data_IF_132352564073
#
_entry.id   IF_132352564073
#
_cell.length_a   1.000
_cell.length_b   1.000
_cell.length_c   1.000
_cell.angle_alpha   90.00
_cell.angle_beta   90.00
_cell.angle_gamma   90.00
#
_symmetry.space_group_name_H-M   'P 1'
#
loop_
_entity.id
_entity.type
_entity.pdbx_description
1 polymer ?
#
# COMPACT_ATOMS: atom_id res chain seq x y z
N UNK A 1 -8.00 -16.81 -9.13
CA UNK A 1 -6.46 -17.09 -10.17
C UNK A 1 -5.56 -16.15 -10.32
N UNK A 2 -4.15 -16.04 -9.71
CA UNK A 2 -3.43 -14.82 -9.82
C UNK A 2 -2.54 -15.01 -11.09
N UNK A 3 -2.53 -13.76 -11.78
CA UNK A 3 -2.13 -13.58 -12.79
C UNK A 3 -0.44 -12.35 -12.85
N UNK A 4 0.75 -13.31 -13.29
CA UNK A 4 1.75 -12.20 -13.85
C UNK A 4 1.51 -11.85 -14.69
N UNK A 5 2.02 -10.56 -15.05
CA UNK A 5 1.86 -9.57 -16.43
C UNK A 5 3.44 -9.04 -16.16
N UNK A 6 4.43 -9.66 -17.38
CA UNK A 6 5.25 -9.39 -17.75
C UNK A 6 5.32 -8.81 -18.96
N UNK A 7 6.56 -7.49 -19.55
CA UNK A 7 6.73 -6.83 -20.54
C UNK A 7 7.36 -5.47 -20.59
N UNK A 8 8.59 -4.84 -21.52
CA UNK A 8 8.41 -3.20 -21.81
C UNK A 8 7.74 -2.67 -21.50
N UNK A 9 8.19 -1.55 -21.37
CA UNK A 9 7.39 -0.25 -21.23
C UNK A 9 6.99 -0.02 -22.74
N UNK A 10 5.33 0.53 -22.81
CA UNK A 10 4.56 0.79 -24.18
C UNK A 10 3.99 -0.41 -24.74
N UNK A 11 4.38 -1.71 -24.35
CA UNK A 11 4.16 -2.75 -24.95
C UNK A 11 2.81 -3.06 -24.59
N UNK A 12 1.82 -2.48 -23.87
CA UNK A 12 0.45 -3.04 -23.80
C UNK A 12 -0.37 -3.48 -22.23
N UNK A 13 1.00 -3.36 -21.53
CA UNK A 13 0.44 -3.99 -19.98
C UNK A 13 -0.54 -3.07 -19.48
N UNK A 14 -0.95 -1.62 -19.72
CA UNK A 14 -1.58 -0.77 -18.78
C UNK A 14 -3.15 -0.62 -19.44
N UNK A 15 -3.04 -1.14 -21.33
CA UNK A 15 -4.50 -1.65 -22.18
C UNK A 15 -5.04 -2.78 -21.41
N UNK A 16 -4.34 -3.87 -21.27
CA UNK A 16 -4.81 -4.78 -20.22
C UNK A 16 -5.30 -4.68 -19.17
N UNK A 17 -4.31 -3.93 -17.95
CA UNK A 17 -5.51 -3.76 -16.86
C UNK A 17 -6.25 -3.34 -17.25
N UNK A 18 -6.36 -2.08 -17.82
CA UNK A 18 -7.97 -1.22 -18.27
C UNK A 18 -8.70 -2.09 -18.83
N UNK A 19 -8.53 -3.21 -19.60
CA UNK A 19 -9.36 -3.81 -19.97
C UNK A 19 -9.96 -4.60 -18.74
N UNK A 20 -9.21 -5.38 -17.92
CA UNK A 20 -9.58 -6.51 -16.85
C UNK A 20 -10.02 -5.76 -16.42
N UNK A 21 -9.93 -4.39 -15.84
CA UNK A 21 -10.81 -3.64 -14.59
C UNK A 21 -11.97 -3.38 -15.08
N UNK A 22 -12.04 -3.15 -16.62
CA UNK A 22 -13.54 -2.52 -17.12
C UNK A 22 -14.30 -3.82 -16.92
N UNK A 23 -13.74 -4.81 -16.98
CA UNK A 23 -14.60 -6.19 -17.21
C UNK A 23 -15.21 -6.36 -15.92
N UNK A 24 -14.60 -6.20 -14.68
CA UNK A 24 -14.93 -6.26 -13.36
C UNK A 24 -15.63 -5.22 -13.11
N UNK A 25 -15.79 -3.76 -13.44
CA UNK A 25 -16.43 -2.81 -13.11
C UNK A 25 -18.02 -3.26 -14.12
N UNK A 26 -18.26 -3.77 -15.06
CA UNK A 26 -19.20 -4.37 -15.66
C UNK A 26 -20.18 -5.15 -15.01
N UNK A 27 -19.03 -6.47 -14.89
CA UNK A 27 -19.17 -7.81 -13.86
C UNK A 27 -19.86 -7.12 -12.25
N UNK A 28 -19.70 -6.28 -11.65
CA UNK A 28 -20.23 -5.92 -10.27
C UNK A 28 -18.99 -6.34 -9.79
N UNK A 29 -17.69 -6.81 -10.26
CA UNK A 29 -16.68 -7.59 -9.13
C UNK A 29 -16.17 -6.56 -8.41
N UNK A 30 -15.62 -6.41 -7.50
CA UNK A 30 -14.67 -5.76 -6.47
C UNK A 30 -13.14 -5.56 -7.25
N UNK A 31 -12.35 -4.99 -6.47
CA UNK A 31 -11.20 -4.59 -6.96
C UNK A 31 -10.22 -3.54 -5.96
N UNK A 32 -9.44 -3.61 -5.61
CA UNK A 32 -8.19 -2.76 -5.36
C UNK A 32 -7.05 -2.95 -6.04
N UNK A 33 -6.67 -1.18 -6.72
CA UNK A 33 -5.68 -0.98 -7.72
C UNK A 33 -4.91 0.06 -7.07
N UNK A 34 -3.67 -0.58 -7.20
CA UNK A 34 -1.85 0.63 -6.62
C UNK A 34 -1.54 1.00 -8.00
N UNK A 35 -2.18 2.67 -8.15
CA UNK A 35 -1.93 3.16 -9.36
C UNK A 35 -0.82 4.46 -9.21
N UNK A 36 0.10 3.31 -9.37
CA UNK A 36 1.77 4.48 -9.18
C UNK A 36 1.93 5.43 -9.59
N UNK A 37 1.65 5.66 -11.18
CA UNK A 37 1.93 6.72 -12.25
C UNK A 37 0.49 7.83 -11.98
N UNK A 38 -0.68 7.34 -11.40
CA UNK A 38 -2.01 7.68 -11.61
C UNK A 38 -2.73 7.83 -12.86
N UNK A 39 -2.20 7.14 -14.11
CA UNK A 39 -3.15 6.75 -15.15
C UNK A 39 -3.83 6.44 -15.25
N UNK A 40 -4.22 4.82 -14.27
CA UNK A 40 -5.43 4.37 -14.13
C UNK A 40 -6.31 4.87 -13.61
N UNK A 41 -6.38 5.56 -13.22
CA UNK A 41 -7.48 6.55 -11.81
C UNK A 41 -8.44 7.19 -13.02
N UNK A 42 -7.87 8.35 -13.63
CA UNK A 42 -9.04 8.54 -14.65
C UNK A 42 -9.86 7.72 -15.67
N UNK A 43 -9.33 6.78 -15.96
CA UNK A 43 -9.47 5.24 -16.80
C UNK A 43 -10.67 4.87 -15.60
N UNK A 44 -10.52 4.59 -14.86
CA UNK A 44 -11.75 4.02 -13.69
C UNK A 44 -12.73 4.35 -13.45
N UNK A 45 -12.44 6.17 -13.02
CA UNK A 45 -13.33 6.69 -12.56
C UNK A 45 -14.47 7.45 -13.72
N UNK A 46 -14.05 7.42 -14.84
CA UNK A 46 -14.80 7.67 -16.35
C UNK A 46 -15.48 6.29 -16.80
N UNK A 47 -14.90 5.06 -16.54
CA UNK A 47 -15.43 3.88 -16.47
C UNK A 47 -16.91 3.94 -15.82
N UNK A 48 -16.59 3.88 -14.37
CA UNK A 48 -17.80 4.31 -13.33
C UNK A 48 -18.62 5.08 -13.55
N UNK A 49 -18.40 6.26 -14.01
CA UNK A 49 -19.64 7.24 -14.25
C UNK A 49 -20.45 7.12 -15.70
N UNK A 50 -19.29 6.93 -16.57
CA UNK A 50 -20.21 6.22 -18.06
C UNK A 50 -21.35 5.43 -17.41
N UNK A 51 -20.87 4.23 -16.57
CA UNK A 51 -21.81 3.10 -16.35
C UNK A 51 -22.51 3.87 -15.58
N UNK A 52 -22.99 4.44 -14.49
CA UNK A 52 -24.04 5.15 -13.92
C UNK A 52 -24.92 6.38 -14.88
N UNK A 53 -24.23 6.73 -15.75
CA UNK A 53 -25.44 7.55 -16.79
C UNK A 53 -26.03 6.27 -17.38
N UNK A 54 -25.40 5.31 -17.86
CA UNK A 54 -26.52 4.12 -18.61
C UNK A 54 -26.81 3.58 -18.29
N UNK A 55 -26.96 3.01 -17.20
CA UNK A 55 -27.96 2.29 -16.25
C UNK A 55 -29.08 3.30 -15.42
N UNK A 56 -28.85 4.34 -15.06
CA UNK A 56 -29.65 5.53 -13.78
C UNK A 56 -29.22 5.44 -12.64
N UNK A 57 -28.31 4.74 -12.16
CA UNK A 57 -27.85 4.39 -11.12
C UNK A 57 -26.72 4.72 -10.00
N UNK A 58 -26.84 4.81 -8.82
CA UNK A 58 -25.66 5.52 -8.26
C UNK A 58 -24.77 4.70 -8.22
N UNK A 59 -23.43 4.81 -7.91
CA UNK A 59 -22.12 3.84 -8.08
C UNK A 59 -21.25 4.17 -7.08
N UNK A 60 -21.46 6.01 -6.23
CA UNK A 60 -20.54 6.20 -5.61
C UNK A 60 -19.97 5.73 -4.35
N UNK A 61 -21.12 5.21 -3.77
CA UNK A 61 -20.90 4.08 -2.79
C UNK A 61 -20.31 2.92 -2.69
N UNK A 62 -20.17 2.47 -3.81
CA UNK A 62 -18.94 1.36 -4.19
C UNK A 62 -17.49 1.92 -4.45
N UNK A 63 -17.32 2.75 -4.93
CA UNK A 63 -16.23 3.40 -4.85
C UNK A 63 -15.55 4.50 -3.96
N UNK A 64 -13.96 3.73 -3.82
CA UNK A 64 -13.13 4.30 -2.30
C UNK A 64 -12.20 5.07 -3.20
N UNK A 65 -12.01 6.01 -3.04
CA UNK A 65 -10.36 7.35 -3.90
C UNK A 65 -9.48 7.27 -2.78
N UNK A 66 -8.63 6.74 -2.85
CA UNK A 66 -7.89 7.19 -1.65
C UNK A 66 -6.62 7.85 -2.89
N UNK A 67 -6.65 9.57 -2.49
CA UNK A 67 -5.41 10.34 -3.21
C UNK A 67 -5.03 11.52 -2.30
N UNK A 68 -3.52 10.76 -1.76
CA UNK A 68 -2.50 11.70 -0.98
C UNK A 68 -2.68 13.36 -1.75
N UNK A 69 -3.08 13.66 -2.80
CA UNK A 69 -2.29 14.47 -4.11
C UNK A 69 -3.95 15.29 -3.49
N UNK A 70 -5.32 14.99 -2.82
CA UNK A 70 -5.99 15.56 -2.81
C UNK A 70 -6.21 16.90 -1.96
N UNK A 71 -5.87 17.90 -2.21
CA UNK A 71 -5.70 19.18 -1.01
C UNK A 71 -6.61 19.63 0.09
N UNK A 72 -7.85 19.30 -0.16
CA UNK A 72 -8.86 19.66 0.68
C UNK A 72 -9.71 18.56 1.76
N UNK A 73 -9.40 17.71 1.26
CA UNK A 73 -10.43 16.39 1.90
C UNK A 73 -9.46 15.43 1.78
N UNK A 74 -8.81 14.56 2.47
CA UNK A 74 -8.79 13.28 3.32
C UNK A 74 -9.06 12.28 3.76
N UNK A 75 -9.05 11.01 2.61
CA UNK A 75 -8.98 9.46 3.13
C UNK A 75 -8.51 9.44 4.41
N UNK A 76 -8.41 8.78 5.80
CA UNK A 76 -7.91 8.01 6.80
C UNK A 76 -7.61 6.56 6.51
N UNK A 77 -6.41 6.51 6.82
CA UNK A 77 -5.57 4.92 6.78
C UNK A 77 -4.90 5.28 8.01
N UNK A 78 -5.06 4.32 8.92
CA UNK A 78 -4.27 4.74 10.40
C UNK A 78 -4.08 2.81 10.45
N UNK A 79 -2.53 2.47 9.63
CA UNK A 79 -2.37 1.01 10.01
C UNK A 79 -1.89 0.34 11.00
N UNK A 80 -1.81 1.30 12.34
CA UNK A 80 -1.89 0.55 13.99
C UNK A 80 -3.24 0.51 14.30
N UNK A 81 -4.70 0.80 13.45
CA UNK A 81 -5.73 0.41 14.23
C UNK A 81 -6.16 -0.71 14.45
N UNK A 82 -6.89 -1.58 15.17
CA UNK A 82 -6.48 -2.66 15.57
C UNK A 82 -6.08 -3.72 15.59
N UNK A 83 -4.29 -2.83 15.71
CA UNK A 83 -3.39 -3.89 15.48
C UNK A 83 -3.11 -4.22 17.21
N UNK A 84 -3.80 -4.77 17.89
CA UNK A 84 -3.63 -5.12 19.34
C UNK A 84 -2.86 -6.46 19.10
N UNK A 85 -2.89 -7.17 17.91
CA UNK A 85 -1.74 -8.64 17.09
C UNK A 85 -0.58 -7.88 17.18
N UNK A 86 0.31 -8.64 17.96
CA UNK A 86 1.68 -8.61 18.47
C UNK A 86 2.38 -8.89 16.39
N UNK A 87 1.73 -9.51 15.52
CA UNK A 87 2.24 -10.03 14.26
C UNK A 87 1.91 -9.26 13.61
N UNK A 88 0.73 -8.30 13.64
CA UNK A 88 0.56 -7.12 12.86
C UNK A 88 1.50 -5.56 12.82
N UNK A 89 1.88 -5.60 14.12
CA UNK A 89 2.95 -4.28 14.52
C UNK A 89 4.23 -4.56 13.97
N UNK A 90 4.75 -6.36 14.27
CA UNK A 90 5.99 -7.02 13.54
C UNK A 90 5.78 -6.44 12.18
N UNK A 91 5.23 -6.72 11.66
CA UNK A 91 4.75 -7.08 10.20
C UNK A 91 5.26 -5.50 9.28
N UNK A 92 4.53 -4.25 10.65
CA UNK A 92 4.87 -2.70 9.96
C UNK A 92 5.55 -2.58 10.38
N UNK A 93 6.54 -2.82 11.57
CA UNK A 93 7.59 -2.21 11.80
C UNK A 93 8.98 -2.92 10.97
N UNK A 94 8.59 -4.39 10.42
CA UNK A 94 9.60 -4.48 9.27
C UNK A 94 9.58 -3.69 8.12
N UNK A 95 8.12 -3.26 7.47
CA UNK A 95 7.56 -2.18 6.15
C UNK A 95 8.83 -1.17 6.48
N UNK A 96 8.64 -0.54 8.03
CA UNK A 96 8.94 0.96 7.73
C UNK A 96 10.55 0.60 7.77
N UNK A 97 11.29 -0.83 8.19
CA UNK A 97 12.53 -0.49 8.46
C UNK A 97 13.36 -0.61 6.97
N UNK A 98 12.70 -1.34 6.02
CA UNK A 98 13.03 -1.40 4.95
C UNK A 98 13.15 -0.40 4.27
N UNK A 99 11.71 0.00 4.04
CA UNK A 99 11.27 1.38 3.42
C UNK A 99 12.19 3.06 3.90
N UNK A 100 12.23 3.03 5.11
CA UNK A 100 13.32 3.95 5.85
C UNK A 100 14.55 3.94 5.80
N UNK A 101 15.10 2.58 5.22
CA UNK A 101 16.75 1.65 5.26
C UNK A 101 17.14 1.81 6.52
N UNK A 102 16.69 1.84 7.90
CA UNK A 102 16.55 1.35 9.25
C UNK A 102 17.77 0.60 9.68
N UNK A 103 17.99 -0.51 8.49
CA UNK A 103 18.77 -2.15 8.61
C UNK A 103 19.70 -1.84 9.04
N UNK A 104 20.95 -0.18 8.42
CA UNK A 104 22.12 -0.44 8.97
C UNK A 104 22.37 0.30 10.54
N UNK A 105 21.01 0.65 11.48
CA UNK A 105 21.04 0.94 12.45
C UNK A 105 21.19 0.20 13.96
N UNK A 106 20.52 -1.35 13.46
CA UNK A 106 21.14 -2.26 14.84
C UNK A 106 19.94 -2.46 15.10
N UNK A 107 20.17 -3.92 15.39
CA UNK A 107 18.80 -4.44 16.51
C UNK A 107 18.66 -3.91 17.37
N UNK A 108 18.67 -2.69 18.29
CA UNK A 108 18.27 -1.54 18.79
C UNK A 108 17.47 -0.79 18.54
N UNK A 109 17.68 0.09 17.18
CA UNK A 109 17.01 0.64 16.59
C UNK A 109 15.73 -0.15 16.51
N UNK A 110 15.91 -1.33 15.87
CA UNK A 110 14.92 -2.14 15.54
C UNK A 110 13.77 -2.43 16.75
N UNK A 111 13.81 -2.73 17.83
CA UNK A 111 13.47 -3.49 19.13
C UNK A 111 12.84 -1.73 19.44
N UNK A 112 13.33 -0.73 19.34
CA UNK A 112 12.61 0.66 19.77
C UNK A 112 11.53 0.54 18.77
N UNK A 113 12.00 0.68 17.50
CA UNK A 113 10.58 1.22 16.15
C UNK A 113 9.40 0.26 16.51
N UNK A 114 9.74 -1.21 16.80
CA UNK A 114 8.52 -2.44 17.08
C UNK A 114 7.99 -1.89 18.44
N UNK A 115 8.59 -1.64 19.99
CA UNK A 115 8.20 -1.62 20.99
C UNK A 115 7.34 -0.12 20.75
N UNK A 116 7.32 0.81 20.30
CA UNK A 116 7.34 2.08 20.00
C UNK A 116 5.72 2.01 19.27
N UNK A 117 5.74 1.13 17.78
CA UNK A 117 4.07 1.31 17.74
C UNK A 117 3.29 0.30 18.45
N UNK A 118 3.74 -0.78 18.72
CA UNK A 118 2.90 -1.80 20.11
C UNK A 118 2.30 -0.62 20.77
N UNK A 119 3.15 0.37 21.71
CA UNK A 119 2.54 1.54 22.58
C UNK A 119 1.42 2.36 21.63
N UNK A 120 1.85 2.92 20.52
CA UNK A 120 1.18 3.44 20.04
C UNK A 120 -0.36 3.04 19.69
N UNK A 121 -0.13 1.64 19.08
CA UNK A 121 -1.64 0.69 18.54
C UNK A 121 -2.24 0.78 19.92
N UNK A 122 -1.72 0.30 20.96
CA UNK A 122 -2.28 -0.08 22.10
C UNK A 122 -3.36 1.20 23.12
N UNK A 123 -2.78 2.39 22.89
CA UNK A 123 -3.24 4.03 22.74
C UNK A 123 -4.41 4.14 21.94
N UNK A 124 -4.41 3.23 20.56
CA UNK A 124 -5.18 4.08 20.02
C UNK A 124 -4.64 5.33 19.03
N UNK A 125 -3.75 5.29 19.01
CA UNK A 125 -2.67 6.71 18.42
C UNK A 125 -2.21 6.36 16.86
N UNK A 126 -1.64 7.25 16.28
CA UNK A 126 -0.95 6.80 14.89
C UNK A 126 0.68 7.19 14.88
N UNK A 127 0.85 6.87 13.59
CA UNK A 127 2.57 7.52 13.43
C UNK A 127 3.03 8.25 14.04
N UNK A 128 2.00 9.50 14.01
CA UNK A 128 2.59 10.96 13.81
C UNK A 128 2.63 11.07 15.41
N UNK A 129 2.00 10.16 16.45
CA UNK A 129 2.48 10.36 17.67
C UNK A 129 3.64 10.00 18.15
N UNK A 130 4.54 9.05 16.91
CA UNK A 130 5.78 8.39 17.23
C UNK A 130 7.15 9.64 17.99
N UNK A 131 7.08 10.21 17.15
CA UNK A 131 7.98 11.42 17.72
C UNK A 131 7.86 11.77 19.36
N UNK A 132 6.35 11.46 19.99
CA UNK A 132 6.45 12.64 21.38
C UNK A 132 6.59 11.40 21.75
N UNK A 133 6.23 9.90 21.75
CA UNK A 133 6.39 8.66 22.02
C UNK A 133 7.97 8.71 22.26
N UNK A 134 8.86 9.22 21.39
CA UNK A 134 10.37 8.89 21.45
C UNK A 134 11.14 9.63 22.26
N UNK A 135 10.65 11.17 22.49
CA UNK A 135 11.00 12.05 23.13
C UNK A 135 10.73 12.71 24.39
N UNK A 136 9.40 12.75 24.61
CA UNK A 136 8.66 12.96 26.06
C UNK A 136 8.27 12.09 26.73
N UNK A 137 8.93 12.14 27.70
CA UNK A 137 9.05 11.13 28.79
C UNK A 137 7.68 10.70 29.59
N UNK A 138 7.01 12.02 29.62
CA UNK A 138 6.00 12.51 30.23
C UNK A 138 4.61 11.37 29.15
N UNK A 139 4.68 11.75 27.86
CA UNK A 139 3.96 11.44 27.38
C UNK A 139 3.74 9.57 27.25
N UNK A 140 5.20 9.77 27.09
CA UNK A 140 5.50 7.69 26.90
C UNK A 140 4.92 7.41 28.28
N UNK A 141 5.13 7.62 29.67
CA UNK A 141 4.71 7.19 30.93
C UNK A 141 3.19 6.99 30.69
N UNK A 142 2.43 8.06 30.44
CA UNK A 142 1.27 8.24 30.21
C UNK A 142 0.53 6.84 29.23
N UNK A 143 1.25 6.45 27.84
CA UNK A 143 1.25 5.57 27.29
C UNK A 143 1.50 4.00 27.52
N UNK A 144 2.67 3.96 28.64
CA UNK A 144 2.52 2.58 29.42
C UNK A 144 1.65 1.89 30.15
N UNK A 145 0.80 2.99 30.27
CA UNK A 145 -0.40 2.96 31.96
C UNK A 145 -1.60 2.02 30.88
N UNK A 146 -1.25 2.09 29.54
CA UNK A 146 -2.49 1.46 28.81
C UNK A 146 -2.14 0.16 28.09
N UNK A 147 -0.59 0.43 27.67
CA UNK A 147 0.05 -0.87 27.24
C UNK A 147 -0.44 -2.31 28.29
N UNK A 148 -1.34 -3.16 27.86
CA UNK A 148 -1.63 -4.51 28.45
C UNK A 148 0.04 -5.42 28.77
N UNK A 149 0.61 -5.19 27.12
CA UNK A 149 1.83 -6.17 27.30
C UNK A 149 2.93 -5.90 28.04
N UNK A 150 3.28 -6.46 29.12
CA UNK A 150 4.33 -6.47 30.33
C UNK A 150 6.15 -6.40 29.81
N UNK A 151 6.19 -6.87 28.46
CA UNK A 151 7.30 -6.69 27.56
C UNK A 151 7.57 -6.00 27.19
N UNK A 152 6.32 -5.22 26.37
CA UNK A 152 6.92 -3.55 25.88
C UNK A 152 7.14 -2.39 26.80
N UNK A 153 6.38 -2.76 28.47
CA UNK A 153 6.21 -1.47 29.57
C UNK A 153 7.63 -1.98 30.33
N UNK A 154 8.16 -3.23 30.35
CA UNK A 154 9.37 -3.34 30.79
C UNK A 154 10.47 -2.79 29.69
N UNK A 155 10.54 -2.78 28.38
CA UNK A 155 11.15 -2.56 27.46
C UNK A 155 11.62 -0.86 27.63
N UNK A 156 10.28 0.13 28.27
CA UNK A 156 10.41 1.14 28.03
C UNK A 156 11.28 1.91 29.52
N UNK A 157 10.55 1.19 30.72
CA UNK A 157 10.63 1.18 32.17
C UNK A 157 12.46 0.99 32.33
N UNK A 158 12.32 0.04 32.11
CA UNK A 158 13.77 -0.97 32.84
C UNK A 158 14.91 -0.62 31.85
N UNK A 159 14.93 -0.71 30.53
CA UNK A 159 15.61 -0.99 29.50
C UNK A 159 16.06 0.70 28.76
N UNK A 160 14.72 1.51 27.94
CA UNK A 160 14.92 2.17 27.36
C UNK A 160 15.35 3.76 28.53
N UNK A 161 14.08 4.19 29.16
CA UNK A 161 14.32 5.30 30.09
C UNK A 161 15.48 4.79 30.91
N UNK A 162 16.24 4.11 31.26
CA UNK A 162 17.40 3.66 31.96
C UNK A 162 18.82 4.17 31.38
N UNK A 163 18.47 4.43 29.95
CA UNK A 163 19.32 4.55 29.06
C UNK A 163 20.30 5.73 29.41
N UNK A 164 21.08 6.65 29.22
CA UNK A 164 21.92 8.20 28.93
C UNK A 164 21.34 8.90 27.71
N UNK A 165 21.23 9.93 27.57
CA UNK A 165 20.22 10.39 26.84
C UNK A 165 21.28 10.56 25.34
N UNK A 166 22.44 10.10 25.41
CA UNK A 166 23.39 10.18 24.29
C UNK A 166 23.02 8.69 23.64
N UNK A 167 22.61 7.60 24.48
CA UNK A 167 22.38 6.22 23.87
C UNK A 167 21.32 6.42 23.16
N UNK A 168 20.14 6.76 23.76
CA UNK A 168 18.54 7.17 23.46
C UNK A 168 18.77 7.70 22.28
N UNK A 169 19.40 9.25 22.34
CA UNK A 169 19.58 9.26 20.91
C UNK A 169 20.28 8.84 20.07
N UNK A 170 21.40 8.10 19.84
CA UNK A 170 21.37 7.53 18.77
C UNK A 170 20.62 6.21 18.42
N UNK A 171 20.03 5.49 19.50
CA UNK A 171 18.25 5.00 18.88
C UNK A 171 17.12 5.56 18.26
N UNK A 172 17.26 6.42 18.68
CA UNK A 172 16.04 7.33 18.11
C UNK A 172 16.01 8.25 16.97
N UNK A 173 17.15 8.62 16.65
CA UNK A 173 17.48 9.70 15.67
C UNK A 173 17.23 9.11 14.04
N UNK A 174 17.18 7.99 14.24
CA UNK A 174 17.71 7.43 12.70
C UNK A 174 15.98 7.19 12.11
N UNK A 175 14.73 6.90 13.46
CA UNK A 175 13.45 6.44 13.30
C UNK A 175 13.00 8.08 13.07
N UNK A 176 13.02 8.95 13.87
CA UNK A 176 12.74 10.39 13.89
C UNK A 176 13.16 11.50 12.92
N UNK A 177 13.97 10.88 11.66
CA UNK A 177 14.59 11.67 10.76
C UNK A 177 13.81 11.32 9.81
N UNK A 178 13.14 9.93 9.77
CA UNK A 178 12.10 9.32 8.62
C UNK A 178 11.26 9.27 8.40
N UNK A 179 10.65 9.59 10.28
CA UNK A 179 9.42 9.62 10.60
C UNK A 179 8.43 10.92 10.56
N UNK A 180 9.56 12.32 10.32
CA UNK A 180 9.50 13.59 10.53
C UNK A 180 9.32 13.98 8.59
N UNK A 181 10.32 13.12 7.89
CA UNK A 181 10.57 13.17 6.35
C UNK A 181 8.89 12.68 6.00
N UNK A 182 8.95 11.67 6.70
CA UNK A 182 7.41 11.35 6.29
C UNK A 182 5.93 11.84 6.56
N UNK A 183 6.09 12.43 7.85
CA UNK A 183 4.77 13.02 8.27
C UNK A 183 4.39 14.47 8.09
N UNK A 184 5.50 14.88 7.90
CA UNK A 184 5.90 16.70 7.55
C UNK A 184 5.30 16.92 6.00
N UNK A 185 4.69 15.94 5.39
CA UNK A 185 4.49 15.80 4.23
C UNK A 185 2.76 15.91 4.60
N UNK A 186 2.18 16.72 3.94
CA UNK A 186 -0.13 17.00 4.35
C UNK A 186 -0.32 16.04 3.18
N UNK A 187 0.50 15.57 2.38
CA UNK A 187 -0.52 14.53 1.56
C UNK A 187 -0.67 13.19 2.21
N UNK A 188 0.14 12.81 3.53
CA UNK A 188 0.34 11.59 4.02
C UNK A 188 0.06 11.90 5.18
N UNK A 189 0.41 13.29 5.57
CA UNK A 189 -0.22 13.22 7.81
C UNK A 189 -1.37 12.96 7.71
N UNK A 190 -2.34 13.49 6.73
CA UNK A 190 -3.90 14.18 6.86
C UNK A 190 -4.13 12.32 6.84
N UNK A 191 -3.45 11.12 6.11
CA UNK A 191 -4.00 9.85 5.71
C UNK A 191 -3.71 9.03 6.76
N UNK A 192 -2.59 8.93 7.46
CA UNK A 192 -1.88 8.23 8.38
C UNK A 192 -2.25 8.79 9.57
N UNK A 193 -2.51 10.08 10.17
CA UNK A 193 -2.59 10.58 11.15
C UNK A 193 -4.15 10.90 11.86
N UNK A 194 -5.14 10.18 10.95
CA UNK A 194 -6.47 9.87 11.90
C UNK A 194 -6.41 8.90 12.60
N UNK A 195 -7.09 9.12 13.53
CA UNK A 195 -6.84 7.79 14.61
C UNK A 195 -8.15 6.08 14.37
N UNK A 196 -8.91 6.94 13.34
CA UNK A 196 -9.94 5.72 12.67
C UNK A 196 -9.64 5.86 11.55
N UNK A 197 -9.45 4.71 10.77
CA UNK A 197 -9.46 4.49 9.13
C UNK A 197 -11.18 4.71 8.43
N UNK A 198 -11.10 5.59 7.29
CA UNK A 198 -12.36 5.82 7.16
C UNK A 198 -13.27 4.89 6.22
N UNK A 199 -12.67 3.74 6.14
CA UNK A 199 -12.93 2.47 5.54
C UNK A 199 -12.30 1.21 5.83
N UNK A 200 -13.34 0.06 6.14
CA UNK A 200 -12.50 -1.05 6.01
C UNK A 200 -11.81 -2.33 5.41
N UNK A 201 -10.87 -2.19 4.95
CA UNK A 201 -10.00 -3.00 3.67
C UNK A 201 -11.13 -4.93 3.77
N UNK A 202 -11.25 -4.74 4.92
CA UNK A 202 -11.94 -6.58 4.79
C UNK A 202 -13.63 -6.10 4.76
N UNK A 203 -14.37 -5.09 4.67
CA UNK A 203 -15.60 -4.91 4.33
C UNK A 203 -15.62 -4.66 3.33
N UNK A 204 -14.74 -3.74 2.55
CA UNK A 204 -14.51 -3.39 1.38
C UNK A 204 -14.48 -4.47 0.26
N UNK A 205 -13.85 -5.31 0.66
CA UNK A 205 -13.61 -6.93 -0.23
C UNK A 205 -14.48 -7.55 0.12
N UNK A 206 -15.45 -7.59 1.02
CA UNK A 206 -16.74 -8.73 1.19
C UNK A 206 -17.88 -7.80 0.35
N UNK A 207 -17.66 -6.73 0.49
CA UNK A 207 -18.63 -5.54 -0.18
C UNK A 207 -18.68 -5.69 -1.33
N UNK A 208 -17.52 -6.22 -2.26
CA UNK A 208 -16.82 -5.45 -3.24
C UNK A 208 -16.74 -4.55 -4.25
N UNK A 209 -16.37 -3.48 -3.48
CA UNK A 209 -15.81 -2.04 -3.81
C UNK A 209 -14.83 -2.18 -4.51
N UNK A 210 -14.70 -1.15 -5.40
CA UNK A 210 -13.87 -0.76 -6.45
C UNK A 210 -12.72 0.23 -5.59
N UNK A 211 -12.00 -0.19 -5.29
CA UNK A 211 -11.07 0.52 -3.93
C UNK A 211 -9.65 1.13 -5.21
N UNK A 212 -9.28 2.52 -5.64
CA UNK A 212 -8.47 3.42 -5.97
C UNK A 212 -7.55 3.77 -5.18
N UNK A 213 -6.35 3.18 -5.24
CA UNK A 213 -5.09 4.06 -4.45
C UNK A 213 -4.56 4.52 -5.56
N UNK A 214 -4.72 6.39 -5.56
CA UNK A 214 -3.93 7.29 -6.74
C UNK A 214 -2.54 7.69 -6.26
N UNK A 215 -1.70 7.02 -6.04
CA UNK A 215 -0.35 7.23 -5.64
C UNK A 215 0.62 8.03 -6.59
N UNK A 216 0.39 8.54 -7.78
CA UNK A 216 0.96 9.65 -8.63
C UNK A 216 2.64 9.28 -8.61
N UNK A 217 3.68 8.88 -8.55
CA UNK A 217 4.84 8.54 -7.39
C UNK A 217 5.95 9.73 -8.23
N UNK A 218 5.39 10.42 -9.54
CA UNK A 218 5.85 11.35 -10.35
C UNK A 218 5.93 12.64 -9.53
N UNK A 219 4.60 12.73 -8.31
CA UNK A 219 4.55 14.16 -8.00
C UNK A 219 4.75 14.07 -6.31
N UNK A 220 4.46 12.68 -5.80
CA UNK A 220 4.69 12.08 -4.26
C UNK A 220 5.87 11.72 -3.48
N UNK A 221 6.67 11.15 -4.59
CA UNK A 221 8.00 11.03 -4.54
C UNK A 221 7.87 9.44 -3.67
N UNK A 222 8.89 8.91 -3.12
CA UNK A 222 8.91 8.08 -2.46
C UNK A 222 8.36 7.64 -1.18
N UNK A 223 7.79 8.84 -0.67
CA UNK A 223 6.84 8.53 0.45
C UNK A 223 5.36 7.81 -0.36
N UNK A 224 4.83 7.96 -1.47
CA UNK A 224 4.01 7.25 -2.26
C UNK A 224 4.26 5.22 -1.74
N UNK A 225 5.26 5.06 -2.25
CA UNK A 225 5.68 3.85 -1.99
C UNK A 225 5.65 3.23 -0.68
N UNK A 226 6.07 3.80 0.22
CA UNK A 226 5.88 3.89 1.54
C UNK A 226 4.10 3.60 2.35
N UNK A 227 3.43 4.20 1.53
CA UNK A 227 1.76 4.74 1.79
C UNK A 227 1.42 3.22 0.56
N UNK A 228 1.50 3.40 -0.61
CA UNK A 228 1.92 1.64 -1.11
C UNK A 228 2.18 0.75 -0.23
N UNK A 229 3.41 0.28 0.24
CA UNK A 229 3.39 -0.86 1.01
C UNK A 229 2.50 -1.16 2.09
N UNK A 230 2.07 -0.03 3.29
CA UNK A 230 1.50 0.20 4.12
C UNK A 230 0.36 -0.82 3.44
N UNK A 231 -0.33 -0.12 2.55
CA UNK A 231 -2.03 -0.75 2.42
C UNK A 231 -1.62 -1.76 1.58
N UNK A 232 -1.08 -2.32 1.30
CA UNK A 232 -0.55 -3.65 0.48
C UNK A 232 -0.57 -4.25 1.95
N UNK A 233 0.07 -4.26 2.89
CA UNK A 233 0.08 -4.88 4.57
C UNK A 233 -0.97 -4.64 5.05
N UNK A 234 -1.94 -3.77 4.99
CA UNK A 234 -3.59 -3.82 5.28
C UNK A 234 -4.08 -4.40 5.27
N UNK A 235 -3.63 -4.45 3.48
CA UNK A 235 -4.47 -5.21 2.58
C UNK A 235 -4.59 -7.16 3.09
N UNK A 236 -3.46 -7.43 3.17
CA UNK A 236 -3.36 -8.78 3.76
C UNK A 236 -3.32 -9.04 4.72
N UNK A 237 -3.29 -8.45 6.07
CA UNK A 237 -4.29 -8.54 7.50
C UNK A 237 -5.47 -8.37 6.87
N UNK A 238 -6.15 -7.86 6.23
CA UNK A 238 -8.16 -7.61 6.16
C UNK A 238 -8.18 -8.77 5.37
N UNK A 239 -7.51 -9.30 4.32
CA UNK A 239 -7.85 -11.05 3.65
C UNK A 239 -7.77 -11.78 4.39
N UNK A 240 -6.89 -12.42 5.53
CA UNK A 240 -6.96 -13.18 6.54
C UNK A 240 -8.31 -13.34 7.76
N UNK A 241 -8.92 -12.22 7.34
CA UNK A 241 -9.94 -11.87 8.07
C UNK A 241 -11.17 -12.05 7.18
N UNK A 242 -10.95 -12.50 5.69
CA UNK A 242 -12.91 -12.60 5.38
C UNK A 242 -13.60 -12.97 5.24
N UNK A 243 -14.66 -12.94 5.61
CA UNK A 243 -16.38 -13.43 5.48
C UNK A 243 -16.54 -14.21 4.31
N UNK A 244 -16.58 -13.68 2.82
CA UNK A 244 -16.86 -14.02 2.03
C UNK A 244 -15.67 -14.38 1.51
N UNK A 245 -15.92 -14.84 0.54
CA UNK A 245 -15.10 -15.49 -0.43
C UNK A 245 -15.61 -15.33 -1.92
N UNK A 246 -16.18 -14.47 -2.36
CA UNK A 246 -16.21 -13.57 -3.63
C UNK A 246 -14.99 -12.74 -4.61
N UNK A 247 -15.11 -13.35 -5.61
CA UNK A 247 -13.50 -12.73 -6.21
C UNK A 247 -13.48 -11.39 -6.32
N UNK A 248 -12.67 -10.55 -5.30
CA UNK A 248 -12.16 -9.61 -5.30
C UNK A 248 -10.59 -9.70 -5.91
N UNK A 249 -10.21 -8.59 -6.92
CA UNK A 249 -8.69 -8.48 -7.56
C UNK A 249 -8.01 -7.34 -7.29
N UNK A 250 -7.08 -7.86 -6.79
CA UNK A 250 -5.96 -6.50 -6.52
C UNK A 250 -5.08 -6.48 -7.71
N UNK A 251 -5.07 -5.20 -8.00
CA UNK A 251 -4.38 -5.36 -9.24
C UNK A 251 -3.08 -4.39 -9.01
N UNK A 252 -1.78 -4.77 -9.09
CA UNK A 252 -0.65 -4.04 -8.94
C UNK A 252 0.31 -3.38 -10.26
N UNK A 253 0.06 -2.40 -10.48
CA UNK A 253 1.14 -1.88 -11.45
C UNK A 253 2.19 -1.65 -11.05
N UNK A 254 3.55 -2.10 -12.19
CA UNK A 254 4.66 -2.25 -11.04
C UNK A 254 5.26 -2.70 -9.72
N UNK A 255 4.36 -3.56 -9.46
CA UNK A 255 4.24 -4.50 -7.90
C UNK A 255 5.53 -4.35 -7.08
N UNK A 256 6.68 -4.72 -7.71
CA UNK A 256 8.10 -4.17 -7.43
C UNK A 256 8.76 -3.22 -6.39
N UNK A 257 7.77 -2.14 -6.77
CA UNK A 257 7.40 -1.09 -6.21
C UNK A 257 7.07 -0.95 -4.72
N UNK A 258 6.44 -1.97 -4.08
CA UNK A 258 5.42 -2.47 -3.13
C UNK A 258 5.96 -3.27 -2.17
N UNK A 259 6.78 -4.22 -3.21
CA UNK A 259 7.16 -5.11 -2.36
C UNK A 259 8.77 -5.32 -1.42
N UNK A 260 8.92 -4.86 -0.20
CA UNK A 260 10.10 -5.15 0.56
C UNK A 260 10.13 -6.07 0.78
N UNK A 261 11.36 -7.01 0.96
CA UNK A 261 12.01 -8.33 1.84
C UNK A 261 11.06 -8.61 2.77
N UNK A 262 10.59 -9.54 3.34
CA UNK A 262 9.66 -10.24 4.11
C UNK A 262 8.38 -9.74 4.42
N UNK A 263 8.43 -8.54 2.93
CA UNK A 263 7.14 -8.29 3.33
C UNK A 263 5.48 -9.04 3.34
N UNK A 264 5.99 -10.69 3.07
CA UNK A 264 4.81 -11.39 3.25
C UNK A 264 4.01 -11.48 1.29
N UNK A 265 4.56 -10.59 0.72
CA UNK A 265 4.12 -10.81 -0.68
C UNK A 265 3.92 -12.28 -1.06
N UNK A 266 5.10 -12.72 -1.05
CA UNK A 266 5.20 -14.34 -1.10
C UNK A 266 3.76 -15.71 -0.85
N UNK A 267 3.29 -14.93 0.91
CA UNK A 267 2.57 -15.61 1.62
C UNK A 267 1.22 -15.47 1.42
N UNK A 268 0.44 -14.01 0.75
CA UNK A 268 -0.21 -13.44 -0.60
C UNK A 268 -0.22 -13.87 -1.40
N UNK A 269 0.46 -14.55 -2.20
CA UNK A 269 0.55 -15.23 -3.70
C UNK A 269 -0.05 -16.33 -3.30
N UNK A 270 0.59 -17.44 -2.55
CA UNK A 270 0.49 -18.57 -1.94
C UNK A 270 -1.07 -19.28 -1.68
N UNK A 271 -1.61 -18.20 -0.53
CA UNK A 271 -2.45 -18.32 0.28
C UNK A 271 -3.98 -17.48 -0.23
N UNK A 272 -3.69 -16.45 -0.69
CA UNK A 272 -4.93 -15.63 -1.11
C UNK A 272 -6.01 -16.16 -2.31
N UNK A 273 -5.95 -17.05 -2.83
CA UNK A 273 -6.75 -17.79 -3.51
C UNK A 273 -8.06 -18.30 -2.46
N UNK A 274 -7.38 -18.81 -1.54
CA UNK A 274 -8.38 -19.80 -0.38
C UNK A 274 -9.44 -18.89 0.11
N UNK A 275 -9.39 -17.21 -0.26
CA UNK A 275 -9.71 -16.45 0.69
C UNK A 275 -10.71 -15.34 -0.49
N UNK A 276 -10.89 -16.08 -2.18
CA UNK A 276 -11.70 -15.51 -3.03
C UNK A 276 -10.78 -14.05 -3.53
N UNK A 277 -9.40 -13.95 -3.07
CA UNK A 277 -8.61 -12.84 -3.59
C UNK A 277 -7.68 -13.19 -5.03
N UNK A 278 -7.68 -12.47 -6.34
CA UNK A 278 -6.66 -12.90 -7.20
C UNK A 278 -5.53 -11.54 -6.98
N UNK A 279 -4.88 -12.08 -7.76
CA UNK A 279 -3.65 -10.93 -7.31
C UNK A 279 -3.00 -10.67 -9.51
N UNK A 280 -3.28 -10.15 -9.92
CA UNK A 280 -2.70 -9.17 -10.99
C UNK A 280 -1.58 -8.17 -10.43
N UNK A 281 -0.42 -8.99 -11.23
CA UNK A 281 0.97 -8.30 -10.85
C UNK A 281 1.58 -8.20 -11.98
N UNK A 282 1.90 -6.73 -12.20
CA UNK A 282 2.68 -6.20 -13.19
C UNK A 282 3.98 -5.83 -13.18
N UNK A 283 5.00 -6.15 -13.96
CA UNK A 283 6.09 -5.67 -13.89
C UNK A 283 6.80 -5.34 -15.21
N UNK A 284 8.07 -4.71 -15.47
CA UNK A 284 8.80 -4.66 -16.29
C UNK A 284 9.94 -5.87 -17.16
N UNK A 285 10.99 -6.27 -15.83
CA UNK A 285 11.62 -7.07 -16.00
C UNK A 285 12.20 -7.81 -14.82
N UNK A 286 12.33 -9.38 -15.00
CA UNK A 286 12.23 -10.10 -13.64
C UNK A 286 13.08 -9.72 -12.47
N UNK A 287 14.12 -9.39 -13.16
CA UNK A 287 15.40 -8.65 -12.27
C UNK A 287 15.13 -7.54 -11.05
N UNK A 288 13.82 -6.33 -11.52
CA UNK A 288 13.38 -6.13 -10.21
C UNK A 288 12.77 -6.79 -9.10
N UNK A 289 12.98 -7.60 -8.99
CA UNK A 289 12.46 -8.76 -7.66
C UNK A 289 13.48 -9.26 -7.07
N UNK A 290 13.37 -9.25 -5.57
CA UNK A 290 14.04 -10.02 -5.12
C UNK A 290 13.88 -11.36 -5.31
N UNK A 291 14.86 -12.42 -5.13
CA UNK A 291 14.99 -13.75 -5.59
C UNK A 291 14.13 -14.65 -4.82
N UNK A 292 13.34 -14.51 -3.71
CA UNK A 292 12.21 -15.54 -3.21
C UNK A 292 11.03 -14.55 -3.88
N UNK A 293 10.78 -13.49 -4.23
CA UNK A 293 9.37 -12.90 -5.06
C UNK A 293 9.52 -13.28 -6.05
N UNK A 294 10.24 -13.32 -7.46
CA UNK A 294 11.05 -13.69 -8.24
C UNK A 294 10.33 -14.61 -8.38
N UNK A 295 11.06 -15.82 -7.40
CA UNK A 295 10.38 -17.68 -7.53
C UNK A 295 8.78 -17.39 -7.25
N UNK A 296 8.22 -16.85 -6.55
CA UNK A 296 6.76 -16.65 -5.89
C UNK A 296 6.14 -16.15 -7.07
N UNK A 297 6.46 -15.27 -7.91
CA UNK A 297 5.84 -15.05 -9.22
C UNK A 297 5.68 -15.54 -10.17
N UNK A 298 6.77 -16.48 -10.54
CA UNK A 298 6.96 -17.09 -11.40
C UNK A 298 6.50 -18.56 -10.95
N UNK A 299 5.74 -18.82 -9.62
CA UNK A 299 4.91 -20.02 -9.30
C UNK A 299 3.57 -19.64 -9.76
N UNK A 300 3.04 -18.71 -10.07
CA UNK A 300 1.76 -18.14 -10.67
C UNK A 300 1.57 -18.88 -11.61
N UNK A 301 -0.24 -19.37 -11.43
CA UNK A 301 -0.82 -20.31 -12.69
C UNK A 301 -0.95 -19.76 -13.81
N UNK A 302 -0.77 -18.14 -13.53
CA UNK A 302 -1.13 -18.03 -15.38
C UNK A 302 -0.48 -16.69 -15.20
N UNK A 303 0.33 -16.86 -16.41
CA UNK A 303 1.57 -15.81 -16.68
C UNK A 303 0.65 -15.10 -18.27
N UNK A 304 1.18 -13.76 -18.45
CA UNK A 304 0.97 -12.34 -19.77
C UNK A 304 2.24 -12.10 -20.28
N UNK A 305 3.03 -12.65 -20.94
CA UNK A 305 4.11 -11.91 -21.39
C UNK A 305 4.19 -11.19 -22.55
N UNK A 306 4.01 -9.94 -22.78
CA UNK A 306 4.78 -9.39 -23.50
C UNK A 306 5.64 -8.92 -24.11
N UNK A 307 6.15 -7.65 -25.55
CA UNK A 307 7.32 -7.68 -25.26
C UNK A 307 7.96 -7.82 -24.73
N UNK A 308 9.69 -8.94 -24.31
CA UNK A 308 10.46 -8.72 -23.29
C UNK A 308 11.84 -8.02 -23.48
N UNK A 309 12.75 -8.12 -22.40
CA UNK A 309 14.36 -8.13 -22.68
C UNK A 309 14.86 -9.35 -23.47
N UNK A 310 15.83 -9.29 -23.88
CA UNK A 310 16.77 -10.46 -24.15
C UNK A 310 16.92 -11.62 -23.46
N UNK A 311 17.04 -10.89 -22.04
CA UNK A 311 17.65 -11.87 -20.81
C UNK A 311 16.16 -12.32 -20.29
N UNK A 312 14.97 -11.75 -20.14
CA UNK A 312 13.69 -12.32 -19.79
C UNK A 312 13.24 -13.13 -20.60
N UNK A 313 13.13 -12.91 -21.93
CA UNK A 313 12.93 -13.49 -23.07
C UNK A 313 13.62 -15.29 -22.89
N UNK A 314 14.78 -15.28 -22.66
CA UNK A 314 15.63 -16.32 -22.64
C UNK A 314 15.44 -17.32 -20.74
N UNK A 315 15.27 -16.43 -19.98
CA UNK A 315 14.94 -17.17 -19.28
C UNK A 315 13.40 -17.54 -18.59
N UNK A 316 12.55 -17.03 -19.54
CA UNK A 316 11.38 -17.56 -19.61
C UNK A 316 10.92 -18.72 -20.80
N UNK A 317 11.34 -18.32 -21.61
CA UNK A 317 11.63 -19.28 -22.89
C UNK A 317 12.38 -20.61 -22.40
N UNK A 318 13.10 -20.95 -21.29
CA UNK A 318 13.64 -21.94 -20.52
C UNK A 318 12.39 -22.51 -19.83
N UNK A 319 11.94 -21.58 -19.11
CA UNK A 319 11.33 -22.18 -18.01
C UNK A 319 9.97 -22.70 -18.64
N UNK A 320 9.51 -22.36 -20.01
CA UNK A 320 8.51 -22.58 -20.46
C UNK A 320 8.73 -24.19 -21.30
N UNK A 321 9.82 -24.47 -21.98
CA UNK A 321 10.14 -25.01 -22.80
C UNK A 321 9.75 -24.95 -24.13
N UNK A 322 10.21 -23.98 -24.02
CA UNK A 322 9.62 -22.96 -25.77
C UNK A 322 10.91 -22.76 -26.45
N UNK A 323 12.00 -22.80 -25.90
CA UNK A 323 13.73 -22.76 -26.78
C UNK A 323 13.81 -21.47 -27.18
N UNK A 324 14.53 -21.79 -28.37
CA UNK A 324 14.77 -20.28 -29.16
C UNK A 324 13.90 -20.30 -29.99
N UNK A 325 12.91 -20.61 -30.34
CA UNK A 325 11.78 -19.91 -31.42
C UNK A 325 11.24 -19.12 -30.38
N UNK A 326 10.79 -19.52 -29.20
CA UNK A 326 10.02 -18.81 -28.28
C UNK A 326 10.68 -17.46 -27.74
N UNK A 327 11.51 -17.44 -27.23
CA UNK A 327 12.46 -16.90 -27.04
C UNK A 327 12.90 -15.58 -28.04
N UNK A 328 13.06 -15.65 -29.08
CA UNK A 328 12.86 -14.81 -30.68
C UNK A 328 11.51 -14.29 -30.29
N UNK A 329 10.22 -14.74 -30.26
CA UNK A 329 8.94 -14.50 -30.00
C UNK A 329 8.95 -13.74 -29.35
N UNK A 330 9.05 -13.74 -28.08
CA UNK A 330 8.80 -12.78 -26.42
C UNK A 330 9.84 -11.68 -26.89
N UNK A 331 11.19 -11.25 -27.87
CA UNK A 331 11.69 -10.69 -27.91
C UNK A 331 11.13 -9.25 -29.18
N UNK A 332 10.10 -10.12 -30.02
CA UNK A 332 9.67 -9.00 -31.53
C UNK A 332 8.14 -9.15 -31.26
N UNK A 333 7.64 -9.62 -29.98
CA UNK A 333 5.90 -9.11 -30.15
C UNK A 333 5.56 -7.60 -30.55
N UNK A 334 4.73 -7.56 -31.73
CA UNK A 334 4.39 -6.32 -31.53
C UNK A 334 3.40 -5.45 -30.38
N UNK A 335 2.97 -4.40 -30.18
CA UNK A 335 2.55 -3.83 -29.28
C UNK A 335 1.03 -4.47 -29.06
N UNK A 336 1.07 -4.49 -27.84
CA UNK A 336 -0.38 -5.25 -27.34
C UNK A 336 -0.65 -6.95 -27.88
N UNK A 337 0.22 -7.25 -28.69
CA UNK A 337 0.73 -9.18 -28.71
C UNK A 337 1.34 -9.36 -27.14
N UNK A 338 0.61 -10.54 -26.92
CA UNK A 338 1.17 -11.63 -25.85
C UNK A 338 0.59 -12.37 -25.81
N UNK A 339 1.86 -13.52 -25.25
CA UNK A 339 2.15 -14.41 -25.23
C UNK A 339 1.25 -15.30 -23.61
N UNK A 340 -0.22 -15.85 -23.76
CA UNK A 340 -0.26 -16.70 -22.42
C UNK A 340 -0.10 -17.62 -21.80
N UNK A 341 0.22 -18.46 -21.08
CA UNK A 341 0.07 -19.10 -20.65
C UNK A 341 -0.46 -19.38 -18.93
N UNK A 342 -1.69 -20.61 -19.42
CA UNK A 342 -2.19 -20.75 -18.00
C UNK A 342 -1.62 -22.09 -17.58
N UNK A 343 -2.46 -22.60 -16.42
CA UNK A 343 -2.51 -23.85 -16.13
C UNK A 343 -2.10 -25.48 -16.58
N UNK A 344 -1.95 -25.38 -18.13
CA UNK A 344 -1.88 -26.32 -19.10
C UNK A 344 -0.65 -25.88 -19.74
N UNK A 345 -0.15 -26.60 -20.62
CA UNK A 345 1.15 -26.88 -20.92
C UNK A 345 1.52 -26.18 -22.15
N UNK A 346 0.10 -26.05 -22.72
CA UNK A 346 0.00 -24.84 -24.29
C UNK A 346 0.35 -23.09 -23.82
N UNK A 347 0.79 -22.82 -24.62
CA UNK A 347 0.93 -21.06 -24.45
C UNK A 347 -0.05 -20.91 -25.91
N UNK A 348 -0.66 -19.65 -25.59
CA UNK A 348 -1.39 -19.12 -27.08
C UNK A 348 -1.24 -17.53 -26.68
N UNK A 349 -0.80 -16.99 -28.29
CA UNK A 349 -0.91 -15.65 -28.46
C UNK A 349 -2.48 -14.89 -28.27
N UNK A 350 -2.04 -13.60 -27.72
CA UNK A 350 -3.33 -13.34 -27.86
C UNK A 350 -2.81 -11.78 -28.19
N UNK A 351 -4.53 -10.79 -28.85
CA UNK A 351 -4.79 -9.60 -28.96
C UNK A 351 -4.74 -9.14 -27.80
N UNK A 352 -4.06 -7.97 -27.15
CA UNK A 352 -5.25 -6.71 -26.25
C UNK A 352 -5.94 -6.17 -27.04
N UNK A 353 -7.31 -5.88 -27.29
CA UNK A 353 -8.03 -4.84 -27.65
C UNK A 353 -7.96 -3.38 -27.01
N UNK A 354 -7.57 -2.52 -27.61
CA UNK A 354 -7.47 -1.03 -26.97
C UNK A 354 -9.22 -0.71 -26.37
N UNK A 355 -8.64 -0.06 -25.35
CA UNK A 355 -9.53 0.05 -24.08
C UNK A 355 -9.61 1.63 -24.57
N UNK A 356 -10.44 2.68 -24.69
CA UNK A 356 -10.46 4.10 -24.95
C UNK A 356 -10.64 4.13 -23.76
N UNK A 357 -10.83 5.19 -22.79
CA UNK A 357 -10.55 6.19 -21.77
C UNK A 357 -12.23 6.90 -21.78
N UNK A 358 -13.31 6.51 -20.88
CA UNK A 358 -14.27 7.30 -21.47
C UNK A 358 -14.00 8.98 -21.05
N UNK A 359 -14.81 9.18 -22.23
CA UNK A 359 -14.50 11.32 -22.34
C UNK A 359 -15.64 12.00 -21.63
N UNK A 360 -16.04 11.76 -20.31
CA UNK A 360 -17.30 11.79 -19.71
C UNK A 360 -16.72 12.71 -17.91
N UNK A 361 -17.12 13.76 -18.16
CA UNK A 361 -17.07 14.70 -16.34
C UNK A 361 -17.34 13.71 -15.58
N UNK A 362 -16.73 13.59 -14.68
CA UNK A 362 -16.81 12.43 -13.16
C UNK A 362 -16.53 13.15 -11.83
N UNK A 363 -16.16 15.16 -12.49
CA UNK A 363 -16.46 15.50 -11.09
C UNK A 363 -17.37 15.03 -10.04
N UNK A 364 -18.70 14.82 -10.33
CA UNK A 364 -19.62 14.85 -9.41
C UNK A 364 -19.96 13.34 -8.88
N UNK A 365 -19.54 12.41 -9.77
CA UNK A 365 -19.31 11.32 -8.66
C UNK A 365 -17.88 11.71 -7.81
N UNK A 366 -16.62 12.04 -7.91
CA UNK A 366 -15.87 12.13 -7.14
C UNK A 366 -16.13 13.05 -5.85
N UNK A 367 -17.33 14.19 -6.10
CA UNK A 367 -17.41 15.05 -4.80
C UNK A 367 -18.52 14.18 -3.82
N UNK A 368 -19.20 12.98 -4.52
CA UNK A 368 -20.22 12.46 -3.56
C UNK A 368 -19.25 11.15 -2.78
N UNK A 369 -18.52 10.60 -3.93
CA UNK A 369 -17.30 9.83 -3.15
C UNK A 369 -16.70 10.42 -1.73
N UNK A 370 -16.11 11.60 -2.49
CA UNK A 370 -15.44 12.10 -1.02
C UNK A 370 -16.37 12.94 -0.17
N UNK A 371 -17.44 13.22 -0.08
CA UNK A 371 -18.15 13.19 1.08
C UNK A 371 -18.68 12.37 1.99
N UNK A 372 -18.76 10.98 1.34
CA UNK A 372 -18.64 10.13 2.34
C UNK A 372 -17.61 8.90 2.90
N UNK A 373 -16.67 9.08 2.07
CA UNK A 373 -15.54 8.49 2.63
C UNK A 373 -14.00 9.76 3.18
N UNK A 374 -14.38 10.87 2.83
CA UNK A 374 -13.41 11.18 3.28
C UNK A 374 -13.51 12.46 4.13
N UNK A 375 -12.46 13.70 5.04
CA UNK A 375 -12.68 14.46 6.21
C UNK A 375 -12.14 15.54 5.46
N UNK A 376 -12.64 17.06 5.88
CA UNK A 376 -11.85 17.97 5.66
C UNK A 376 -10.96 18.28 6.11
N UNK A 377 -9.50 18.56 5.50
CA UNK A 377 -7.96 18.70 5.97
C UNK A 377 -7.99 19.65 7.03
N UNK A 378 -8.44 20.45 7.27
CA UNK A 378 -8.31 21.37 9.19
C UNK A 378 -9.11 20.84 10.11
N UNK A 379 -10.07 19.72 9.27
CA UNK A 379 -10.64 19.20 10.53
C UNK A 379 -9.40 18.23 11.33
N UNK A 380 -8.91 17.56 10.24
CA UNK A 380 -7.93 16.59 10.57
C UNK A 380 -6.82 17.66 11.21
N UNK A 381 -6.27 18.38 10.71
CA UNK A 381 -5.01 19.00 11.72
C UNK A 381 -5.47 19.41 13.13
N UNK A 382 -7.24 19.99 12.91
CA UNK A 382 -7.24 20.75 14.18
C UNK A 382 -7.21 19.68 15.37
N UNK A 383 -7.71 17.61 14.90
CA UNK A 383 -7.50 17.06 15.51
C UNK A 383 -6.19 16.43 16.13
N UNK A 384 -5.29 16.71 15.23
CA UNK A 384 -4.28 16.07 15.10
C UNK A 384 -3.25 17.16 16.51
N UNK A 385 -3.34 18.48 16.04
CA UNK A 385 -3.14 19.47 17.06
C UNK A 385 -3.81 19.46 18.32
N UNK A 386 -4.91 18.62 18.44
CA UNK A 386 -5.72 18.95 20.08
C UNK A 386 -5.03 17.72 20.84
N UNK A 387 -4.80 16.61 19.77
CA UNK A 387 -3.77 15.29 20.42
C UNK A 387 -2.29 15.50 20.84
N UNK A 388 -1.95 16.43 20.31
CA UNK A 388 -0.27 16.64 20.29
C UNK A 388 -0.47 18.30 21.60
N UNK A 389 -0.88 18.76 21.47
CA UNK A 389 -1.22 20.19 22.54
C UNK A 389 -0.26 20.47 23.61
N UNK A 390 -0.75 19.64 24.63
CA UNK A 390 -0.36 19.11 25.72
C UNK A 390 1.67 19.03 25.81
N UNK A 391 1.80 18.31 24.84
CA UNK A 391 3.25 18.03 24.76
C UNK A 391 3.95 18.53 23.48
N UNK A 392 3.45 19.70 23.14
CA UNK A 392 3.80 20.62 21.93
C UNK A 392 4.13 22.18 22.48
N UNK A 393 3.21 22.39 23.33
CA UNK A 393 3.57 23.76 23.99
C UNK A 393 5.06 23.97 24.63
N UNK A 394 5.99 24.41 23.76
CA UNK A 394 7.39 24.75 24.89
C UNK A 394 6.47 25.91 26.18
N UNK A 395 6.46 25.42 27.48
CA UNK A 395 5.99 26.43 27.88
C UNK A 395 7.17 27.82 28.41
N UNK A 396 6.27 28.38 27.87
CA UNK A 396 6.71 30.09 27.99
C UNK A 396 7.70 30.63 29.13
N UNK A 397 7.42 29.53 30.24
CA UNK A 397 8.41 29.68 31.52
C UNK A 397 10.02 29.46 30.89
N UNK A 398 10.45 28.76 29.85
CA UNK A 398 11.71 28.15 29.79
C UNK A 398 12.15 29.00 28.83
N UNK A 399 11.91 30.19 28.27
CA UNK A 399 12.13 31.33 27.65
C UNK A 399 12.97 32.08 28.50
N UNK A 400 12.01 32.42 29.46
CA UNK A 400 12.38 33.88 30.97
C UNK A 400 13.49 33.80 31.35
N UNK A 401 14.35 32.09 31.05
CA UNK A 401 15.76 31.70 31.85
C UNK A 401 16.57 32.32 30.91
N UNK A 402 16.42 32.94 30.32
CA UNK A 402 17.44 33.46 28.96
C UNK A 402 18.19 34.86 28.98
N UNK A 403 17.61 35.53 30.39
CA UNK A 403 17.95 37.23 30.38
C UNK A 403 19.31 37.10 31.32
#
# INVERSE_FOLDING_TARGET
MHMAVLGKTGTGKSSLLRHLMAQDIAQDRGFLVLDIHGELTPFILGTVNARERAEHCHLSDRLIVVSPGDREMSVGLNPLEGADDFVRVAEFSQILRERWALDHFGARTDELLRNSLFALAANGLTLLELSLLLTHTEFRAECMKKVANAEVRQYFELRFDTLSDAMRATMREPILNKTSAFTADPAFRHIVGQTHSSFSLREAMDAGAWVVVNLEKGRLGENALTLGSLILTMLKNALFSRAKRTLFTVYCDEIQNFVAQGSGIETMLSEARKFGVAFVAANQFLDQYPAETRAAILSIGTHIFFQLSSADATTISQALDGGKPLAERLKNLPARHAIVKSSSDRWTEIVVPTVLEPKVDYTDLVSRTRYVQSRVRVHIERDIAARQKRYTEISSEALDGWD
#
